data_IF_324060602654
#
_entry.id   IF_324060602654
#
_cell.length_a   1.000
_cell.length_b   1.000
_cell.length_c   1.000
_cell.angle_alpha   90.00
_cell.angle_beta   90.00
_cell.angle_gamma   90.00
#
_symmetry.space_group_name_H-M   'P 1'
#
loop_
_entity.id
_entity.type
_entity.pdbx_description
1 polymer ?
#
# COMPACT_ATOMS: atom_id res chain seq x y z
N UNK A 1 -0.38 -33.02 -29.10
CA UNK A 1 0.22 -32.48 -27.53
C UNK A 1 1.99 -31.87 -27.76
N UNK A 2 2.22 -32.52 -28.00
CA UNK A 2 4.23 -32.50 -28.61
C UNK A 2 4.00 -31.08 -29.61
N UNK A 3 3.57 -31.18 -30.50
CA UNK A 3 3.94 -29.80 -31.50
C UNK A 3 3.03 -28.98 -31.07
N UNK A 4 2.30 -28.95 -30.09
CA UNK A 4 1.48 -27.74 -29.54
C UNK A 4 2.41 -27.07 -28.37
N UNK A 5 2.74 -28.01 -27.48
CA UNK A 5 4.04 -27.38 -26.77
C UNK A 5 4.97 -26.59 -27.54
N UNK A 6 5.65 -27.47 -28.38
CA UNK A 6 6.62 -26.79 -28.85
C UNK A 6 6.54 -24.97 -29.63
N UNK A 7 5.42 -25.05 -30.28
CA UNK A 7 4.84 -23.94 -30.52
C UNK A 7 4.43 -23.40 -29.86
N UNK A 8 4.11 -23.32 -28.60
CA UNK A 8 3.88 -22.46 -27.79
C UNK A 8 5.37 -22.20 -26.56
N UNK A 9 6.29 -22.92 -26.72
CA UNK A 9 7.83 -22.52 -26.43
C UNK A 9 8.37 -21.90 -27.31
N UNK A 10 8.14 -21.73 -28.22
CA UNK A 10 8.99 -21.21 -29.67
C UNK A 10 7.97 -19.24 -29.44
N UNK A 11 7.02 -19.57 -28.64
CA UNK A 11 6.48 -18.56 -28.63
C UNK A 11 6.45 -17.47 -27.41
N UNK A 12 7.19 -18.55 -26.33
CA UNK A 12 7.20 -18.29 -24.81
C UNK A 12 8.19 -16.77 -25.00
N UNK A 13 9.30 -16.59 -25.69
CA UNK A 13 10.34 -15.26 -25.96
C UNK A 13 9.34 -14.36 -25.78
N UNK A 14 8.85 -14.13 -27.04
CA UNK A 14 7.65 -13.13 -27.70
C UNK A 14 6.64 -12.92 -26.48
N UNK A 15 5.87 -13.55 -25.45
CA UNK A 15 4.97 -13.42 -25.09
C UNK A 15 5.67 -12.42 -23.73
N UNK A 16 7.10 -13.47 -22.95
CA UNK A 16 7.74 -12.74 -21.92
C UNK A 16 8.25 -11.75 -22.16
N UNK A 17 8.75 -10.90 -23.54
CA UNK A 17 9.12 -9.57 -23.88
C UNK A 17 7.92 -8.88 -24.16
N UNK A 18 6.73 -8.56 -24.54
CA UNK A 18 5.45 -7.92 -24.36
C UNK A 18 5.27 -8.14 -22.84
N UNK A 19 4.52 -8.68 -22.06
CA UNK A 19 4.95 -8.73 -20.78
C UNK A 19 6.02 -7.58 -20.05
N UNK A 20 7.43 -7.89 -20.17
CA UNK A 20 8.43 -6.73 -19.88
C UNK A 20 8.18 -5.90 -20.38
N UNK A 21 7.38 -5.51 -21.86
CA UNK A 21 7.67 -3.68 -22.53
C UNK A 21 6.30 -3.16 -21.76
N UNK A 22 5.49 -3.85 -21.65
CA UNK A 22 4.14 -3.75 -20.93
C UNK A 22 4.26 -3.09 -19.24
N UNK A 23 5.20 -4.30 -18.77
CA UNK A 23 5.29 -4.09 -17.08
C UNK A 23 6.35 -3.27 -16.52
N UNK A 24 7.51 -2.97 -17.39
CA UNK A 24 8.41 -1.91 -17.24
C UNK A 24 7.84 -0.59 -16.80
N UNK A 25 7.38 0.33 -17.72
CA UNK A 25 6.64 1.66 -17.33
C UNK A 25 5.87 1.59 -16.13
N UNK A 26 5.24 0.73 -16.29
CA UNK A 26 4.02 0.33 -14.86
C UNK A 26 4.63 0.72 -13.64
N UNK A 27 6.08 -0.38 -13.61
CA UNK A 27 6.86 -0.61 -12.35
C UNK A 27 7.73 0.47 -12.03
N UNK A 28 7.89 1.47 -13.04
CA UNK A 28 8.97 2.60 -13.16
C UNK A 28 7.93 4.07 -12.45
N UNK A 29 6.42 3.36 -13.34
CA UNK A 29 5.43 4.89 -12.51
C UNK A 29 5.30 4.44 -10.76
N UNK A 30 4.92 3.18 -10.42
CA UNK A 30 5.08 2.94 -9.16
C UNK A 30 6.49 2.93 -8.28
N UNK A 31 7.17 2.71 -8.90
CA UNK A 31 8.44 2.77 -8.18
C UNK A 31 8.78 4.64 -7.84
N UNK A 32 8.54 5.53 -8.34
CA UNK A 32 8.32 6.54 -8.37
C UNK A 32 7.50 7.40 -7.90
N UNK A 33 6.33 6.61 -7.44
CA UNK A 33 5.30 7.16 -6.22
C UNK A 33 5.76 6.33 -4.98
N UNK A 34 6.01 5.27 -4.64
CA UNK A 34 6.41 4.17 -3.98
C UNK A 34 7.80 5.11 -3.10
N UNK A 35 8.43 5.72 -3.80
CA UNK A 35 9.93 6.13 -3.45
C UNK A 35 9.30 7.07 -2.59
N UNK A 36 8.21 7.96 -2.55
CA UNK A 36 8.12 9.43 -2.16
C UNK A 36 7.15 9.13 -0.85
N UNK A 37 5.98 8.41 -1.43
CA UNK A 37 4.80 8.38 -0.54
C UNK A 37 5.00 7.22 0.43
N UNK A 38 6.01 6.03 0.56
CA UNK A 38 5.85 4.82 1.34
C UNK A 38 7.47 4.94 2.09
N UNK A 39 8.11 5.86 1.55
CA UNK A 39 9.64 6.37 2.18
C UNK A 39 9.30 6.51 3.86
N UNK A 40 9.99 5.47 4.83
CA UNK A 40 9.73 5.86 6.43
C UNK A 40 10.10 7.28 5.96
N UNK A 41 9.06 7.70 7.67
CA UNK A 41 9.28 9.38 7.70
C UNK A 41 10.77 9.59 8.33
N UNK A 42 11.48 10.84 7.94
CA UNK A 42 12.57 11.05 8.48
C UNK A 42 12.34 11.66 9.80
N UNK A 43 13.40 11.67 11.01
CA UNK A 43 13.47 11.77 12.36
C UNK A 43 12.62 13.40 12.44
N UNK A 44 13.41 14.07 11.79
CA UNK A 44 12.61 15.77 11.86
C UNK A 44 11.12 15.56 11.80
N UNK A 45 10.56 14.70 11.52
CA UNK A 45 9.12 15.04 10.90
C UNK A 45 8.56 14.50 12.46
N UNK A 46 8.73 13.73 13.32
CA UNK A 46 8.02 13.17 14.39
C UNK A 46 7.62 13.92 15.29
N UNK A 47 8.51 15.30 15.38
CA UNK A 47 7.60 16.27 16.44
C UNK A 47 6.23 16.91 15.66
N UNK A 48 6.11 17.16 14.21
CA UNK A 48 5.31 17.57 13.43
C UNK A 48 3.90 16.52 13.57
N UNK A 49 4.08 15.33 13.54
CA UNK A 49 3.52 14.11 13.54
C UNK A 49 2.67 14.37 15.10
N UNK A 50 3.80 14.12 16.38
CA UNK A 50 3.06 14.13 17.60
C UNK A 50 2.02 15.64 17.99
N UNK A 51 2.88 17.02 17.47
CA UNK A 51 1.66 18.18 17.53
C UNK A 51 0.49 17.62 16.94
N UNK A 52 0.49 16.83 15.63
CA UNK A 52 -0.79 16.60 14.81
C UNK A 52 -1.89 15.90 15.99
N UNK A 53 -1.25 14.82 16.95
CA UNK A 53 -1.81 13.49 17.38
C UNK A 53 -2.43 14.38 18.40
N UNK A 54 -1.59 15.28 19.15
CA UNK A 54 -2.25 16.35 20.09
C UNK A 54 -3.42 17.26 19.85
N UNK A 55 -3.37 17.74 18.71
CA UNK A 55 -4.53 18.42 17.65
C UNK A 55 -5.83 17.83 17.60
N UNK A 56 -5.60 16.57 16.91
CA UNK A 56 -6.50 15.36 17.35
C UNK A 56 -8.23 15.33 18.26
N UNK A 57 -6.48 14.71 20.03
CA UNK A 57 -7.17 14.77 20.96
C UNK A 57 -7.91 15.77 21.35
N UNK A 58 -7.21 16.85 21.32
CA UNK A 58 -7.99 18.30 21.43
C UNK A 58 -9.26 18.60 20.62
N UNK A 59 -9.30 18.22 19.68
CA UNK A 59 -10.42 18.36 18.59
C UNK A 59 -11.45 17.19 19.13
N UNK A 60 -10.96 15.76 19.64
CA UNK A 60 -12.13 15.27 19.81
C UNK A 60 -12.16 15.31 21.12
N UNK A 61 -11.75 16.07 22.20
CA UNK A 61 -12.42 16.76 23.82
C UNK A 61 -13.15 17.61 23.76
N UNK A 62 -13.09 18.92 22.50
CA UNK A 62 -14.13 19.50 22.14
C UNK A 62 -15.22 19.18 21.63
N UNK A 63 -14.92 17.87 21.24
CA UNK A 63 -16.30 17.84 20.12
C UNK A 63 -17.08 18.23 19.34
N UNK A 64 -15.67 18.76 18.38
CA UNK A 64 -15.13 19.17 16.86
C UNK A 64 -15.56 18.28 15.76
N UNK A 65 -15.41 17.22 16.42
CA UNK A 65 -15.65 15.95 15.06
C UNK A 65 -16.92 15.76 14.74
N UNK A 66 -17.99 16.78 15.71
CA UNK A 66 -19.35 16.08 15.43
C UNK A 66 -19.95 17.33 14.21
N UNK A 67 -19.02 18.31 13.96
CA UNK A 67 -19.35 19.51 13.14
C UNK A 67 -18.53 18.98 11.23
N UNK A 68 -17.88 17.63 11.51
CA UNK A 68 -17.42 17.21 10.40
C UNK A 68 -17.89 17.11 9.05
N UNK A 69 -18.42 17.23 7.67
CA UNK A 69 -18.77 16.95 6.75
C UNK A 69 -19.10 15.32 6.46
N UNK A 70 -19.63 14.44 6.45
CA UNK A 70 -19.94 13.06 5.84
C UNK A 70 -18.81 12.72 4.92
N UNK A 71 -18.26 13.62 3.80
CA UNK A 71 -17.47 13.46 3.00
C UNK A 71 -15.94 13.08 3.52
N UNK A 72 -15.50 14.21 4.74
CA UNK A 72 -14.87 14.10 4.96
C UNK A 72 -14.61 12.74 6.17
N UNK A 73 -15.63 12.74 6.77
CA UNK A 73 -16.01 11.93 8.29
C UNK A 73 -15.10 10.19 7.47
N UNK A 74 -16.11 10.25 5.90
CA UNK A 74 -15.70 9.25 5.21
C UNK A 74 -14.30 8.70 4.18
N UNK A 75 -13.82 9.76 4.09
CA UNK A 75 -12.35 9.66 3.79
C UNK A 75 -11.59 9.38 4.86
N UNK A 76 -11.60 10.17 5.96
CA UNK A 76 -10.55 10.05 7.26
C UNK A 76 -10.91 8.22 7.61
N UNK A 77 -12.16 7.72 7.51
CA UNK A 77 -11.97 6.52 7.67
C UNK A 77 -11.61 5.49 7.14
N UNK A 78 -11.66 5.90 5.76
CA UNK A 78 -10.93 5.00 4.47
C UNK A 78 -9.30 4.95 4.72
N UNK A 79 -8.61 6.16 5.16
CA UNK A 79 -7.59 6.21 5.62
C UNK A 79 -6.88 5.41 6.88
N UNK A 80 -7.72 5.52 7.77
CA UNK A 80 -7.60 4.63 9.03
C UNK A 80 -8.12 3.17 8.73
N UNK A 81 -8.91 2.43 7.84
CA UNK A 81 -8.53 1.39 7.56
C UNK A 81 -7.50 1.11 6.98
N UNK A 82 -7.09 2.18 6.07
CA UNK A 82 -5.60 1.49 5.01
C UNK A 82 -4.33 1.17 5.65
N UNK A 83 -4.42 2.13 7.43
CA UNK A 83 -3.45 1.77 8.21
C UNK A 83 -3.52 0.83 9.01
N UNK A 84 -4.49 0.37 9.28
CA UNK A 84 -4.83 -1.11 9.81
C UNK A 84 -4.47 -2.31 8.69
N UNK A 85 -5.09 -2.12 7.97
CA UNK A 85 -4.50 -3.05 6.79
C UNK A 85 -2.60 -3.28 7.00
N UNK A 86 -1.75 -2.26 6.85
CA UNK A 86 -1.01 -2.26 6.89
C UNK A 86 -0.39 -3.10 8.10
N UNK A 87 -0.76 -2.80 9.34
CA UNK A 87 -0.54 -3.86 10.58
C UNK A 87 -0.75 -5.66 9.93
N UNK A 88 -1.95 -5.63 9.17
CA UNK A 88 -1.76 -6.91 8.64
C UNK A 88 -0.82 -7.21 8.13
N UNK A 89 -0.44 -6.73 7.04
CA UNK A 89 0.76 -7.31 6.14
C UNK A 89 1.57 -7.46 6.74
N UNK A 90 2.54 -6.07 7.65
CA UNK A 90 3.36 -6.73 8.65
C UNK A 90 3.37 -8.02 9.18
N UNK A 91 2.06 -8.40 10.24
CA UNK A 91 1.91 -9.34 10.54
C UNK A 91 1.92 -10.60 9.56
N UNK A 92 1.73 -10.83 8.27
CA UNK A 92 1.86 -11.75 7.25
C UNK A 92 3.85 -11.54 6.92
N UNK A 93 4.62 -10.66 6.94
CA UNK A 93 5.46 -10.82 7.04
C UNK A 93 6.32 -11.52 7.82
N UNK A 94 5.87 -10.82 9.52
CA UNK A 94 6.45 -11.81 10.63
C UNK A 94 5.98 -13.11 10.71
N UNK A 95 5.15 -13.61 10.09
CA UNK A 95 4.28 -14.81 9.81
C UNK A 95 4.88 -15.80 9.24
N UNK A 96 5.38 -15.00 8.00
CA UNK A 96 6.19 -15.86 6.73
C UNK A 96 5.58 -16.53 6.33
N UNK A 97 4.27 -15.67 5.75
CA UNK A 97 3.16 -16.64 5.17
C UNK A 97 2.02 -15.32 4.77
N UNK A 98 1.15 -16.24 3.56
CA UNK A 98 0.44 -14.88 3.86
C UNK A 98 -1.34 -15.90 4.42
N UNK A 99 -1.48 -17.32 4.36
CA UNK A 99 -2.50 -18.06 5.07
C UNK A 99 -1.75 -18.57 6.34
N UNK A 100 -2.42 -18.51 7.50
CA UNK A 100 -2.35 -18.90 8.74
C UNK A 100 -1.58 -18.98 9.45
N UNK A 101 -1.10 -19.68 10.45
CA UNK A 101 0.29 -19.70 10.80
C UNK A 101 0.84 -21.27 10.80
N UNK A 102 2.51 -21.03 10.35
CA UNK A 102 2.57 -22.48 10.31
C UNK A 102 2.58 -23.33 11.80
N UNK A 103 1.82 -23.79 11.94
CA UNK A 103 1.73 -24.54 13.66
C UNK A 103 1.76 -26.02 13.13
#
# INVERSE_FOLDING_TARGET
>A
MAKALTGLAAKAPGMIKGVVDYSTPKLNTFWHYARVELTPPSPTDIPKITEGLSSLVKSAKTGKWKQVPVKEAWLNTLITAEIAFWFFVGECIGKGGIVGYKV
#
